data_IF_224947513322
#
_entry.id   IF_224947513322
#
_cell.length_a   1.000
_cell.length_b   1.000
_cell.length_c   1.000
_cell.angle_alpha   90.00
_cell.angle_beta   90.00
_cell.angle_gamma   90.00
#
_symmetry.space_group_name_H-M   'P 1'
#
loop_
_entity.id
_entity.type
_entity.pdbx_description
1 polymer ?
#
# COMPACT_ATOMS: atom_id res chain seq x y z
N UNK A 1 -1.12 -15.38 -18.78
CA UNK A 1 -0.85 -16.11 -17.61
C UNK A 1 -1.39 -16.62 -16.56
N UNK A 2 -0.79 -17.85 -15.80
CA UNK A 2 -1.07 -19.01 -14.77
C UNK A 2 -1.57 -17.94 -13.81
N UNK A 3 -3.05 -17.44 -13.10
CA UNK A 3 -2.84 -17.10 -11.80
C UNK A 3 -2.40 -18.13 -11.09
N UNK A 4 -1.33 -18.14 -9.29
CA UNK A 4 -1.08 -19.05 -9.09
C UNK A 4 -2.20 -18.97 -7.94
N UNK A 5 -2.42 -20.24 -7.47
CA UNK A 5 -3.35 -20.68 -6.26
C UNK A 5 -3.48 -19.62 -5.08
N UNK A 6 -2.70 -18.68 -5.04
CA UNK A 6 -2.82 -17.75 -3.73
C UNK A 6 -3.90 -16.33 -4.54
N UNK A 7 -3.73 -16.00 -5.63
CA UNK A 7 -3.83 -15.08 -6.12
C UNK A 7 -5.47 -15.46 -6.29
N UNK A 8 -6.04 -16.15 -6.29
CA UNK A 8 -7.44 -16.93 -6.88
C UNK A 8 -7.90 -17.02 -5.39
N UNK A 9 -6.84 -17.45 -4.46
CA UNK A 9 -8.21 -17.62 -3.16
C UNK A 9 -7.89 -16.22 -2.49
N UNK A 10 -6.98 -15.21 -2.92
CA UNK A 10 -7.20 -13.84 -2.40
C UNK A 10 -7.97 -13.10 -3.22
N UNK A 11 -8.67 -13.42 -4.59
CA UNK A 11 -9.10 -12.67 -5.51
C UNK A 11 -10.60 -12.81 -4.84
N UNK A 12 -10.95 -14.15 -4.70
CA UNK A 12 -11.96 -15.02 -4.16
C UNK A 12 -12.81 -14.55 -2.96
N UNK A 13 -11.87 -14.62 -1.98
CA UNK A 13 -12.28 -14.11 -0.88
C UNK A 13 -12.15 -12.21 -1.01
N UNK A 14 -11.52 -11.66 -1.56
CA UNK A 14 -11.60 -9.76 -1.79
C UNK A 14 -13.22 -9.81 -2.25
N UNK A 15 -13.72 -10.49 -3.58
CA UNK A 15 -15.23 -11.20 -4.05
C UNK A 15 -15.83 -11.14 -2.81
N UNK A 16 -15.93 -11.77 -1.66
CA UNK A 16 -16.88 -12.46 -0.71
C UNK A 16 -17.27 -10.94 0.29
N UNK A 17 -15.59 -10.21 0.17
CA UNK A 17 -15.88 -9.37 1.65
C UNK A 17 -16.77 -8.48 0.57
N UNK A 18 -16.34 -7.74 -0.66
CA UNK A 18 -17.01 -6.52 -1.08
C UNK A 18 -18.78 -7.00 -1.31
N UNK A 19 -18.47 -8.10 -1.20
CA UNK A 19 -20.39 -8.85 -1.28
C UNK A 19 -20.64 -8.41 0.18
N UNK A 20 -19.66 -8.97 1.22
CA UNK A 20 -20.66 -8.53 2.11
C UNK A 20 -20.66 -6.97 2.88
N UNK A 21 -19.84 -6.16 2.06
CA UNK A 21 -19.97 -4.83 2.71
C UNK A 21 -21.23 -4.27 1.89
N UNK A 22 -21.45 -4.85 0.30
CA UNK A 22 -22.31 -4.49 -0.50
C UNK A 22 -23.80 -4.72 0.42
N UNK A 23 -23.92 -6.18 1.28
CA UNK A 23 -25.13 -6.37 1.67
C UNK A 23 -25.55 -5.16 2.79
N UNK A 24 -24.01 -5.19 3.51
CA UNK A 24 -24.49 -4.57 5.00
C UNK A 24 -24.39 -2.69 4.42
N UNK A 25 -24.81 -2.29 3.38
CA UNK A 25 -24.87 -1.00 3.15
C UNK A 25 -24.02 -0.28 3.12
N UNK A 26 -22.57 -0.87 2.98
CA UNK A 26 -21.34 0.24 3.61
C UNK A 26 -21.23 0.16 1.80
N UNK A 27 -22.02 1.15 1.28
CA UNK A 27 -21.60 1.66 -0.21
C UNK A 27 -19.93 2.12 -0.77
N UNK A 28 -19.81 3.04 0.33
CA UNK A 28 -18.48 4.29 0.07
C UNK A 28 -17.12 2.70 0.29
N UNK A 29 -17.21 2.11 1.38
CA UNK A 29 -16.22 0.97 1.29
C UNK A 29 -16.02 -0.07 0.06
N UNK A 30 -17.08 -0.42 -0.25
CA UNK A 30 -17.54 -1.44 -1.64
C UNK A 30 -16.73 -0.27 -2.75
N UNK A 31 -17.40 0.57 -2.96
CA UNK A 31 -17.07 0.89 -4.12
C UNK A 31 -15.25 1.31 -4.45
N UNK A 32 -15.28 1.94 -3.25
CA UNK A 32 -13.46 2.15 -2.91
C UNK A 32 -12.50 0.96 -3.36
N UNK A 33 -13.01 -0.57 -2.44
CA UNK A 33 -12.52 -1.98 -2.63
C UNK A 33 -12.66 -2.17 -4.07
N UNK A 34 -13.65 -1.95 -4.62
CA UNK A 34 -13.34 -2.41 -6.66
C UNK A 34 -12.63 -1.63 -7.18
N UNK A 35 -13.07 -0.18 -6.99
CA UNK A 35 -12.28 0.41 -8.00
C UNK A 35 -11.01 1.31 -8.02
N UNK A 36 -10.62 1.32 -6.40
CA UNK A 36 -9.32 1.51 -6.47
C UNK A 36 -8.01 1.13 -6.67
N UNK A 37 -8.20 -0.94 -6.73
CA UNK A 37 -7.50 -1.93 -7.13
C UNK A 37 -7.90 -2.17 -8.51
N UNK A 38 -8.55 -2.07 -9.32
CA UNK A 38 -8.37 -1.41 -10.60
C UNK A 38 -7.56 -0.66 -11.20
N UNK A 39 -8.02 0.43 -10.62
CA UNK A 39 -7.35 1.85 -11.21
C UNK A 39 -6.04 1.91 -10.59
N UNK A 40 -5.68 1.62 -9.08
CA UNK A 40 -4.08 2.00 -8.94
C UNK A 40 -3.41 0.78 -9.29
N UNK A 41 -3.74 -0.23 -9.23
CA UNK A 41 -3.52 -1.45 -9.06
C UNK A 41 -3.37 -2.34 -11.02
N UNK A 42 -4.51 -3.02 -11.28
CA UNK A 42 -4.85 -3.95 -12.54
C UNK A 42 -4.44 -2.88 -13.64
N UNK A 43 -5.00 -2.05 -13.92
CA UNK A 43 -5.08 -1.18 -15.01
C UNK A 43 -3.28 -1.00 -15.21
N UNK A 44 -2.25 -0.03 -14.22
CA UNK A 44 -1.48 0.36 -14.37
C UNK A 44 -0.06 -0.89 -14.29
N UNK A 45 -0.76 -2.41 -13.55
CA UNK A 45 -0.15 -3.64 -13.79
C UNK A 45 0.13 -3.80 -15.34
N UNK A 46 -1.24 -4.13 -16.28
CA UNK A 46 -1.41 -4.25 -17.44
C UNK A 46 -0.43 -3.13 -17.94
N UNK A 47 -0.44 -2.02 -17.90
CA UNK A 47 0.69 -1.02 -18.82
C UNK A 47 1.74 -1.08 -18.29
N UNK A 48 2.63 -1.58 -17.52
CA UNK A 48 3.76 -1.39 -16.17
C UNK A 48 5.05 -1.47 -17.40
N UNK A 49 5.10 -2.07 -18.39
CA UNK A 49 6.19 -1.52 -19.51
C UNK A 49 6.52 -0.06 -19.76
N UNK A 50 5.25 0.05 -20.35
CA UNK A 50 4.87 1.50 -20.77
C UNK A 50 4.74 2.19 -19.39
N UNK A 51 4.44 2.56 -18.85
CA UNK A 51 4.95 3.37 -17.32
C UNK A 51 6.00 3.42 -16.82
N UNK A 52 6.68 2.12 -17.24
CA UNK A 52 8.31 2.14 -16.89
C UNK A 52 9.09 3.22 -17.98
N UNK A 53 8.51 2.55 -19.07
CA UNK A 53 9.21 3.26 -20.33
C UNK A 53 9.46 4.59 -20.36
N UNK A 54 8.13 5.42 -19.75
CA UNK A 54 7.79 6.98 -19.42
C UNK A 54 8.16 7.14 -18.76
N UNK A 55 8.78 6.10 -17.35
CA UNK A 55 9.25 7.22 -16.15
C UNK A 55 10.92 7.19 -16.47
N UNK A 56 11.33 6.17 -17.55
CA UNK A 56 12.48 6.41 -18.09
C UNK A 56 13.08 7.07 -18.86
N UNK A 57 12.06 7.77 -19.79
CA UNK A 57 12.15 8.97 -20.82
C UNK A 57 12.18 10.75 -20.21
N UNK A 58 11.21 10.15 -18.93
CA UNK A 58 11.21 12.11 -18.51
C UNK A 58 12.35 11.79 -17.52
N UNK A 59 13.25 11.13 -17.10
CA UNK A 59 13.92 11.39 -16.09
C UNK A 59 13.45 10.90 -14.42
N UNK A 60 12.74 10.38 -14.68
CA UNK A 60 11.97 10.21 -13.11
C UNK A 60 12.11 8.56 -12.56
N UNK A 61 13.34 8.10 -13.07
CA UNK A 61 13.69 6.46 -13.13
C UNK A 61 14.90 6.81 -11.56
N UNK A 62 14.63 7.17 -10.35
CA UNK A 62 15.47 7.73 -9.61
C UNK A 62 15.17 7.81 -8.44
N UNK A 63 15.97 8.43 -7.51
CA UNK A 63 14.80 8.26 -6.22
C UNK A 63 13.75 9.31 -5.96
N UNK A 64 14.28 10.71 -6.15
CA UNK A 64 13.42 11.50 -6.66
C UNK A 64 12.01 11.44 -7.09
N UNK A 65 12.29 10.53 -8.72
CA UNK A 65 10.88 10.34 -9.30
C UNK A 65 10.41 9.21 -8.37
N UNK A 66 11.07 8.67 -7.66
CA UNK A 66 10.04 7.34 -6.69
C UNK A 66 9.28 8.03 -6.04
N UNK A 67 9.76 9.14 -4.80
CA UNK A 67 9.18 9.59 -3.87
C UNK A 67 8.07 10.02 -4.19
N UNK A 68 8.34 10.82 -5.31
CA UNK A 68 7.06 11.87 -6.27
C UNK A 68 6.24 10.89 -6.51
N UNK A 69 6.23 10.26 -6.93
CA UNK A 69 5.30 9.35 -7.52
C UNK A 69 4.76 8.77 -6.38
N UNK A 70 5.25 8.49 -5.38
CA UNK A 70 4.45 7.74 -3.83
C UNK A 70 3.97 8.54 -3.17
N UNK A 71 4.44 10.11 -3.39
CA UNK A 71 3.12 11.27 -2.82
C UNK A 71 2.26 11.43 -3.57
N UNK A 72 2.44 11.14 -5.28
CA UNK A 72 0.83 11.41 -6.06
C UNK A 72 0.23 10.29 -5.78
N UNK A 73 0.65 9.06 -5.35
CA UNK A 73 -0.30 8.31 -4.81
C UNK A 73 -1.29 7.86 -3.96
N UNK A 74 -0.02 8.72 -2.49
CA UNK A 74 -0.81 9.53 -1.50
C UNK A 74 -1.80 10.44 -1.51
N UNK A 75 -1.59 11.43 -2.25
CA UNK A 75 -2.52 12.48 -2.39
C UNK A 75 -3.99 11.90 -3.05
N UNK A 76 -3.97 11.13 -4.14
CA UNK A 76 -4.80 10.85 -4.62
C UNK A 76 -5.62 9.48 -4.02
N UNK A 77 -4.98 8.54 -3.04
CA UNK A 77 -5.52 7.59 -2.62
C UNK A 77 -6.32 8.55 -1.15
N UNK A 78 -5.84 9.06 0.00
CA UNK A 78 -6.56 10.26 0.45
C UNK A 78 -7.68 10.41 0.13
N UNK A 79 -7.64 11.45 -1.11
CA UNK A 79 -8.43 12.15 -1.68
C UNK A 79 -9.97 11.35 -1.93
N UNK A 80 -9.58 10.72 -2.59
CA UNK A 80 -10.76 9.50 -3.33
C UNK A 80 -10.91 9.06 -1.73
N UNK A 81 -10.19 8.50 -0.73
CA UNK A 81 -11.28 7.97 0.31
C UNK A 81 -11.62 8.96 0.88
N UNK A 82 -11.44 10.53 1.00
CA UNK A 82 -12.44 11.22 2.11
C UNK A 82 -13.75 11.39 1.16
N UNK A 83 -13.74 11.85 -0.68
CA UNK A 83 -15.01 12.05 -1.39
C UNK A 83 -15.79 10.82 -1.50
N UNK A 84 -15.17 9.68 -1.09
CA UNK A 84 -16.27 8.84 -0.87
C UNK A 84 -16.94 8.36 0.66
N UNK A 85 -16.45 9.48 1.51
CA UNK A 85 -17.07 9.60 2.79
C UNK A 85 -16.26 8.25 3.56
N UNK A 86 -15.14 7.77 3.53
CA UNK A 86 -14.66 6.93 3.91
C UNK A 86 -13.84 7.32 5.27
N UNK A 87 -13.13 6.85 6.56
CA UNK A 87 -12.45 7.27 7.15
C UNK A 87 -11.04 7.61 6.82
N UNK A 88 -10.90 9.31 7.13
CA UNK A 88 -9.46 9.45 6.94
C UNK A 88 -8.91 9.45 8.65
N UNK A 89 -7.66 9.27 8.62
CA UNK A 89 -6.77 9.27 9.67
C UNK A 89 -7.03 10.60 10.32
N UNK A 90 -6.91 11.61 9.68
CA UNK A 90 -6.87 13.07 10.21
C UNK A 90 -8.14 13.65 9.66
N UNK A 91 -9.18 14.43 10.55
CA UNK A 91 -10.72 15.12 9.83
C UNK A 91 -10.27 16.33 8.81
N UNK A 92 -8.73 16.93 8.73
CA UNK A 92 -8.29 17.24 7.51
C UNK A 92 -7.90 17.12 6.70
N UNK A 93 -7.80 17.16 5.67
CA UNK A 93 -7.54 16.50 4.04
C UNK A 93 -6.09 17.27 3.92
N UNK A 94 -5.30 17.71 4.54
CA UNK A 94 -4.70 18.61 4.20
C UNK A 94 -3.60 18.00 5.33
N UNK A 95 -3.51 17.51 6.23
CA UNK A 95 -2.98 17.45 7.36
C UNK A 95 -2.98 15.84 7.33
N UNK A 96 -4.04 15.02 6.62
CA UNK A 96 -3.97 13.49 6.85
C UNK A 96 -3.04 13.41 5.54
N UNK A 97 -3.55 14.35 4.41
CA UNK A 97 -2.02 13.82 3.48
C UNK A 97 -0.76 13.76 3.85
N UNK A 98 -0.44 14.95 4.29
CA UNK A 98 1.20 15.26 5.28
C UNK A 98 1.09 14.20 6.09
N UNK A 99 0.49 13.70 6.90
CA UNK A 99 0.81 12.52 7.84
C UNK A 99 1.21 11.48 7.03
N UNK A 100 0.10 10.89 6.40
CA UNK A 100 0.01 9.50 5.43
C UNK A 100 1.03 9.83 4.53
N UNK A 101 1.73 10.93 4.14
CA UNK A 101 2.86 10.81 3.16
C UNK A 101 4.23 10.86 4.06
N UNK A 102 4.10 11.24 5.60
CA UNK A 102 5.62 10.89 6.39
C UNK A 102 5.35 9.49 6.42
N UNK A 103 4.74 8.59 6.82
CA UNK A 103 4.18 7.44 7.22
C UNK A 103 5.03 6.50 6.23
N UNK A 104 4.52 7.05 5.09
CA UNK A 104 4.98 6.31 3.89
C UNK A 104 6.34 6.99 3.26
N UNK A 105 6.62 7.62 3.16
CA UNK A 105 8.40 8.08 2.94
C UNK A 105 9.31 6.99 3.80
N UNK A 106 9.24 6.43 5.58
CA UNK A 106 9.46 5.42 6.01
C UNK A 106 9.50 4.23 5.38
N UNK A 107 7.83 3.83 5.16
CA UNK A 107 7.69 2.53 4.20
C UNK A 107 8.13 2.54 2.85
N UNK A 108 8.04 3.23 2.12
CA UNK A 108 8.52 3.39 0.55
C UNK A 108 9.98 3.34 0.63
N UNK A 109 10.66 4.39 1.55
CA UNK A 109 12.31 4.83 1.32
C UNK A 109 12.49 3.44 1.62
N UNK A 110 12.25 2.59 3.17
CA UNK A 110 12.51 1.31 3.28
C UNK A 110 12.83 0.43 2.06
N UNK A 111 12.00 0.44 1.29
CA UNK A 111 11.91 -0.28 0.07
C UNK A 111 12.96 -0.15 -0.68
N UNK A 112 12.97 1.24 -1.26
CA UNK A 112 13.66 1.81 -1.93
C UNK A 112 15.50 1.65 -1.87
N UNK A 113 15.61 2.10 -0.53
CA UNK A 113 16.95 2.11 -0.01
C UNK A 113 17.78 0.96 0.51
N UNK A 114 16.77 0.11 0.85
CA UNK A 114 17.05 -1.21 1.73
C UNK A 114 16.61 -2.39 0.91
N UNK A 115 15.40 -2.91 0.93
CA UNK A 115 14.74 -3.91 0.98
C UNK A 115 15.28 -4.28 -0.57
N UNK A 116 14.83 -3.44 -1.79
CA UNK A 116 15.22 -3.74 -3.04
C UNK A 116 16.79 -4.21 -3.90
N UNK A 117 17.48 -3.75 -2.76
CA UNK A 117 19.02 -4.02 -2.68
C UNK A 117 19.18 -5.34 -2.05
N UNK A 118 18.84 -5.70 -1.30
CA UNK A 118 19.03 -6.74 -0.26
C UNK A 118 18.40 -8.06 -1.00
N UNK A 119 17.43 -8.25 -1.29
CA UNK A 119 16.50 -8.91 -1.74
C UNK A 119 16.23 -8.97 -3.06
N UNK A 120 16.16 -10.56 -3.54
CA UNK A 120 15.52 -10.74 -5.13
C UNK A 120 14.71 -11.60 -4.85
N UNK A 121 13.70 -10.32 -5.48
CA UNK A 121 11.76 -10.45 -6.15
C UNK A 121 11.59 -10.79 -7.33
N UNK A 122 10.44 -11.55 -7.70
CA UNK A 122 10.17 -11.41 -9.06
C UNK A 122 9.01 -10.27 -8.85
N UNK A 123 7.96 -9.46 -9.81
CA UNK A 123 7.41 -8.14 -9.66
C UNK A 123 6.47 -9.01 -8.98
N UNK A 124 5.81 -9.74 -9.00
CA UNK A 124 4.36 -9.62 -8.47
C UNK A 124 4.39 -10.28 -6.79
N UNK A 125 5.77 -10.80 -6.57
CA UNK A 125 6.14 -11.20 -5.11
C UNK A 125 6.12 -9.61 -4.45
N UNK A 126 7.19 -8.93 -4.96
CA UNK A 126 7.43 -7.28 -4.69
C UNK A 126 6.37 -6.56 -4.63
N UNK A 127 5.28 -6.28 -5.19
CA UNK A 127 4.47 -5.84 -5.29
C UNK A 127 3.48 -6.27 -3.93
N UNK A 128 3.49 -7.66 -3.86
CA UNK A 128 2.50 -8.26 -2.72
C UNK A 128 3.07 -7.76 -1.14
N UNK A 129 4.62 -7.97 -1.58
CA UNK A 129 5.38 -8.06 0.03
C UNK A 129 5.61 -6.44 0.57
N UNK A 130 5.51 -5.57 -0.87
CA UNK A 130 5.25 -4.10 -0.83
C UNK A 130 4.46 -3.78 0.05
N UNK A 131 3.59 -4.14 -0.53
CA UNK A 131 1.69 -3.54 0.31
C UNK A 131 1.41 -4.36 1.39
N UNK A 132 1.82 -5.27 1.72
CA UNK A 132 1.64 -6.18 3.16
C UNK A 132 1.72 -5.48 4.57
N UNK A 133 2.85 -4.47 4.69
CA UNK A 133 2.94 -3.45 5.53
C UNK A 133 1.45 -2.33 5.84
N UNK A 134 1.04 -2.16 4.52
CA UNK A 134 -0.46 -1.89 4.70
C UNK A 134 -1.10 -2.40 5.44
N UNK A 135 -1.16 -3.85 6.25
CA UNK A 135 -2.27 -4.07 6.22
C UNK A 135 -1.83 -4.11 7.98
N UNK A 136 -0.40 -4.24 8.50
CA UNK A 136 -0.12 -3.70 9.58
C UNK A 136 -0.37 -2.21 10.20
N UNK A 137 -0.60 -1.54 9.61
CA UNK A 137 -0.83 -0.12 9.77
C UNK A 137 -2.67 -0.19 9.94
N UNK A 138 -3.12 -0.62 9.37
CA UNK A 138 -4.82 -1.08 9.67
C UNK A 138 -5.17 -1.44 10.63
N UNK A 139 -4.93 -2.84 10.83
CA UNK A 139 -5.18 -3.48 12.10
C UNK A 139 -3.95 -3.44 13.51
N UNK A 140 -3.31 -3.48 13.53
CA UNK A 140 -1.88 -3.43 14.53
C UNK A 140 -2.01 -1.68 15.03
N UNK A 141 -2.25 -0.70 14.30
CA UNK A 141 -1.73 0.85 14.91
C UNK A 141 -3.70 1.01 15.15
N UNK A 142 -4.45 0.70 14.43
CA UNK A 142 -5.65 1.01 15.37
C UNK A 142 -6.65 0.07 16.28
N UNK A 143 -5.52 -0.86 17.08
CA UNK A 143 -5.69 -2.05 18.03
C UNK A 143 -6.50 -2.53 17.33
N UNK A 144 -7.14 -2.76 16.12
CA UNK A 144 -8.66 -3.46 15.84
C UNK A 144 -8.27 -5.06 15.87
N UNK A 145 -7.51 -5.39 15.74
CA UNK A 145 -7.19 -6.78 16.14
C UNK A 145 -7.14 -7.22 17.31
N UNK A 146 -6.99 -6.41 18.00
CA UNK A 146 -7.58 -6.88 19.75
C UNK A 146 -9.40 -6.62 19.71
N UNK A 147 -9.51 -5.81 19.46
CA UNK A 147 -11.27 -5.24 19.67
C UNK A 147 -12.26 -6.13 18.87
N UNK A 148 -11.32 -6.58 17.60
CA UNK A 148 -12.33 -7.60 16.69
C UNK A 148 -11.69 -8.38 15.42
N UNK A 149 -11.15 -9.46 16.05
CA UNK A 149 -10.19 -10.23 15.33
C UNK A 149 -10.51 -10.94 14.17
N UNK A 150 -12.10 -11.38 14.32
CA UNK A 150 -12.49 -11.93 13.80
C UNK A 150 -13.05 -11.07 11.96
N UNK A 151 -13.00 -10.26 12.51
CA UNK A 151 -13.49 -8.69 11.62
C UNK A 151 -12.34 -8.71 10.86
N UNK A 152 -11.07 -8.30 11.65
CA UNK A 152 -10.03 -7.76 11.01
C UNK A 152 -9.46 -9.44 9.96
N UNK A 153 -9.60 -10.52 10.22
CA UNK A 153 -9.33 -11.91 9.26
C UNK A 153 -10.39 -11.87 8.17
N UNK A 154 -11.50 -11.22 8.40
CA UNK A 154 -12.34 -10.78 7.20
C UNK A 154 -11.80 -9.80 6.35
N UNK A 155 -11.61 -9.03 6.93
CA UNK A 155 -11.15 -7.38 5.61
C UNK A 155 -9.58 -7.69 5.44
N UNK A 156 -8.65 -8.47 5.88
CA UNK A 156 -7.56 -8.56 5.68
C UNK A 156 -7.00 -9.04 4.23
N UNK A 157 -8.10 -9.63 3.42
CA UNK A 157 -7.56 -9.29 1.89
C UNK A 157 -7.92 -8.42 0.94
N UNK A 158 -8.80 -7.94 1.75
CA UNK A 158 -9.45 -6.30 1.17
C UNK A 158 -8.39 -5.54 0.83
N UNK A 159 -8.22 -4.85 2.79
CA UNK A 159 -6.34 -4.62 2.83
C UNK A 159 -5.20 -4.77 1.76
N UNK A 160 -5.26 -5.81 1.93
CA UNK A 160 -3.86 -6.71 1.38
C UNK A 160 -3.88 -6.26 -0.44
N UNK A 161 -4.85 -6.54 -1.01
CA UNK A 161 -5.30 -6.06 -2.39
C UNK A 161 -5.08 -4.52 -2.71
N UNK A 162 -5.64 -3.68 -1.78
CA UNK A 162 -5.47 -2.11 -1.90
C UNK A 162 -4.40 -1.89 -1.80
N UNK A 163 -3.71 -2.32 -0.78
CA UNK A 163 -2.19 -1.86 -0.57
C UNK A 163 -1.47 -2.60 -1.68
N UNK A 164 -1.34 -3.78 -1.84
CA UNK A 164 -0.60 -3.98 -3.12
C UNK A 164 -1.00 -3.17 -4.19
N UNK A 165 -2.29 -2.93 -4.82
CA UNK A 165 -2.45 -1.87 -5.56
C UNK A 165 -1.97 -0.75 -5.52
N UNK A 166 -1.10 -0.10 -4.61
CA UNK A 166 -1.41 1.42 -4.51
C UNK A 166 0.64 1.26 -5.01
N UNK A 167 1.02 0.05 -4.61
CA UNK A 167 2.38 -0.22 -4.70
C UNK A 167 2.77 -0.84 -6.16
N UNK A 168 1.99 -0.59 -6.91
CA UNK A 168 2.51 -1.03 -8.62
C UNK A 168 2.51 0.34 -9.18
N UNK A 169 2.09 0.51 -9.37
CA UNK A 169 2.95 2.45 -10.09
C UNK A 169 4.79 2.85 -9.35
N UNK A 170 4.54 3.00 -8.04
CA UNK A 170 6.22 3.19 -7.81
C UNK A 170 7.06 2.32 -8.14
N UNK A 171 6.63 0.49 -7.57
CA UNK A 171 7.10 -0.30 -8.07
C UNK A 171 8.54 -0.38 -9.92
N UNK A 172 7.63 0.32 -10.77
CA UNK A 172 7.89 1.22 -11.93
C UNK A 172 8.99 1.56 -12.07
N UNK A 173 9.58 2.26 -11.22
CA UNK A 173 10.73 3.61 -10.96
C UNK A 173 11.53 2.58 -10.16
N UNK A 174 11.28 1.83 -9.59
CA UNK A 174 12.48 0.78 -8.74
C UNK A 174 13.05 -0.45 -9.34
N UNK A 175 14.26 -0.47 -8.81
CA UNK A 175 15.39 -1.73 -9.50
C UNK A 175 15.66 -2.29 -8.67
N UNK A 176 15.19 -3.59 -8.30
CA UNK A 176 15.11 -4.36 -7.61
C UNK A 176 16.72 -5.30 -8.30
N UNK A 177 17.46 -5.11 -7.55
CA UNK A 177 19.04 -5.43 -7.72
C UNK A 177 19.49 -6.49 -6.30
N UNK A 178 18.73 -7.10 -5.12
CA UNK A 178 19.29 -7.39 -4.25
C UNK A 178 19.54 -9.20 -4.61
N UNK A 179 20.25 -9.72 -4.32
CA UNK A 179 20.71 -10.91 -4.67
C UNK A 179 20.23 -12.03 -3.30
N UNK A 180 19.59 -12.01 -2.23
CA UNK A 180 19.42 -12.55 -0.99
C UNK A 180 17.63 -13.18 -1.47
N UNK A 181 17.85 -14.35 -1.71
CA UNK A 181 16.84 -15.16 -1.64
C UNK A 181 16.42 -16.09 -0.21
N UNK A 182 14.79 -16.56 -0.10
CA UNK A 182 14.76 -17.16 1.50
C UNK A 182 13.63 -16.49 1.85
N UNK A 183 12.79 -17.03 2.97
CA UNK A 183 11.59 -16.91 3.52
C UNK A 183 12.07 -15.32 4.29
N UNK A 184 13.08 -14.92 4.83
CA UNK A 184 13.53 -13.85 5.11
C UNK A 184 13.27 -12.61 4.60
N UNK A 185 13.15 -12.86 3.31
CA UNK A 185 13.48 -11.22 2.57
C UNK A 185 11.05 -11.20 2.61
N UNK A 186 10.66 -11.91 2.72
CA UNK A 186 9.15 -11.51 3.29
C UNK A 186 8.87 -10.93 4.70
N UNK A 187 9.51 -11.83 5.50
CA UNK A 187 9.53 -11.24 7.04
C UNK A 187 9.92 -9.41 6.72
N UNK A 188 11.11 -9.05 6.57
CA UNK A 188 11.76 -7.88 6.27
C UNK A 188 11.08 -7.12 5.69
N UNK A 189 10.79 -7.57 4.36
CA UNK A 189 9.82 -6.48 3.79
C UNK A 189 8.76 -6.07 4.08
N UNK A 190 8.09 -7.18 5.58
CA UNK A 190 6.90 -6.62 6.37
C UNK A 190 7.15 -5.70 7.36
N UNK A 191 7.99 -6.44 7.92
CA UNK A 191 8.06 -5.65 9.05
C UNK A 191 8.99 -4.29 9.52
N UNK A 192 9.97 -4.34 8.98
CA UNK A 192 10.97 -3.61 8.81
C UNK A 192 10.35 -2.36 8.13
N UNK A 193 9.74 -2.04 7.41
CA UNK A 193 8.74 -0.97 6.81
C UNK A 193 8.22 -0.36 7.81
N UNK A 194 7.21 -1.22 8.25
CA UNK A 194 6.32 -0.95 9.83
C UNK A 194 7.18 -0.02 10.94
N UNK A 195 8.07 -1.02 11.16
CA UNK A 195 9.07 -0.29 12.14
C UNK A 195 9.79 0.73 12.15
N UNK A 196 10.12 1.36 10.71
CA UNK A 196 10.41 2.71 10.67
C UNK A 196 9.48 3.47 10.14
N UNK A 197 8.53 3.75 9.76
CA UNK A 197 7.53 4.45 10.01
C UNK A 197 6.85 4.96 10.82
N UNK A 198 6.82 4.07 11.81
CA UNK A 198 6.54 4.70 13.23
C UNK A 198 7.11 5.68 13.97
N UNK A 199 8.35 5.59 14.39
CA UNK A 199 9.32 7.26 14.70
C UNK A 199 8.54 8.30 13.57
N UNK A 200 8.35 7.97 12.21
CA UNK A 200 7.76 8.83 11.64
C UNK A 200 7.11 9.34 11.88
N UNK A 201 5.82 8.67 12.14
CA UNK A 201 4.74 9.00 12.18
C UNK A 201 4.64 9.96 13.71
N UNK A 202 4.91 9.23 14.55
CA UNK A 202 5.25 10.31 16.05
C UNK A 202 6.15 11.57 15.78
N UNK A 203 7.09 11.51 14.68
CA UNK A 203 7.24 12.94 14.42
C UNK A 203 6.59 13.53 13.87
N UNK A 204 5.84 13.32 13.20
CA UNK A 204 4.93 14.18 12.06
C UNK A 204 3.77 14.68 13.44
N UNK A 205 3.01 13.73 13.70
CA UNK A 205 2.14 14.18 15.05
C UNK A 205 2.71 15.37 15.53
N UNK A 206 3.96 15.31 16.46
CA UNK A 206 4.61 15.61 17.71
C UNK A 206 4.65 17.09 16.88
N UNK A 207 5.36 17.45 15.29
CA UNK A 207 5.17 18.43 14.60
C UNK A 207 4.28 19.02 14.13
N UNK A 208 3.04 18.54 14.20
CA UNK A 208 1.98 18.80 13.79
C UNK A 208 0.90 19.75 14.78
N UNK A 209 1.85 19.38 16.09
CA UNK A 209 1.05 19.57 17.33
C UNK A 209 -0.45 19.01 17.34
N UNK A 210 -0.79 17.64 16.62
CA UNK A 210 -1.90 17.06 17.26
C UNK A 210 -1.62 16.39 18.42
N UNK A 211 -2.82 16.74 19.48
CA UNK A 211 -3.24 15.81 20.45
C UNK A 211 -4.01 15.08 20.30
N UNK A 212 -3.47 14.36 20.45
CA UNK A 212 -3.22 12.18 20.74
C UNK A 212 -4.35 12.04 21.78
#
# INVERSE_FOLDING_TARGET
MKISTIWKILIGWFLIVCLIFLIAKNYSVFVFGITAPLILGLLPYFYRNNIKNFFKRVGLHNVWGFFLVAFIITVLEESYCYILGNEVAYPVLSVDVFLVFIIWLGWFGTWYFWISKKYSFTSAEAILAAGLPGVLYEYVSKPEFLANPLGVLIAFPLSAVIYSAIFVIPMQTLDIRGKKTGWRKYFDSLVIPFLISLPLAIAAILLLGIKV
#
